data_IF_099560433068
#
_entry.id   IF_099560433068
#
_cell.length_a   1.000
_cell.length_b   1.000
_cell.length_c   1.000
_cell.angle_alpha   90.00
_cell.angle_beta   90.00
_cell.angle_gamma   90.00
#
_symmetry.space_group_name_H-M   'P 1'
#
loop_
_entity.id
_entity.type
_entity.pdbx_description
1 polymer ?
#
# COMPACT_ATOMS: atom_id res chain seq x y z
N UNK A 1 15.79 4.68 9.29
CA UNK A 1 16.25 4.36 7.85
C UNK A 1 16.85 5.36 7.48
N UNK A 2 18.21 4.74 6.65
CA UNK A 2 18.99 5.93 5.38
C UNK A 2 19.05 5.18 4.54
N UNK A 3 19.00 6.19 3.44
CA UNK A 3 19.24 5.51 2.16
C UNK A 3 19.90 6.33 0.94
N UNK A 4 21.27 6.01 0.69
CA UNK A 4 22.02 7.02 -0.47
C UNK A 4 21.94 6.47 -1.95
N UNK A 5 21.29 7.92 -2.82
CA UNK A 5 21.15 7.85 -4.04
C UNK A 5 22.65 8.10 -4.41
N UNK A 6 23.17 7.09 -5.24
CA UNK A 6 24.65 7.35 -5.96
C UNK A 6 24.54 7.34 -6.92
N UNK A 7 25.64 7.60 -8.36
CA UNK A 7 25.95 7.19 -9.60
C UNK A 7 26.61 6.07 -9.63
N UNK A 8 27.42 5.75 -9.00
CA UNK A 8 27.98 4.75 -9.06
C UNK A 8 28.12 3.72 -7.79
N UNK A 9 28.64 2.41 -7.82
CA UNK A 9 28.93 1.66 -6.61
C UNK A 9 30.73 1.99 -5.74
N UNK A 10 31.45 3.03 -6.19
CA UNK A 10 32.71 3.40 -6.18
C UNK A 10 32.76 3.70 -4.48
N UNK A 11 31.79 3.91 -3.81
CA UNK A 11 31.31 4.58 -3.13
C UNK A 11 31.30 3.71 -1.69
N UNK A 12 30.45 2.51 -2.10
CA UNK A 12 29.85 1.59 -1.31
C UNK A 12 30.86 1.08 -0.04
N UNK A 13 32.04 0.89 -0.77
CA UNK A 13 32.83 0.33 0.29
C UNK A 13 33.19 1.78 1.36
N UNK A 14 33.32 2.63 1.06
CA UNK A 14 33.69 4.14 2.10
C UNK A 14 32.49 3.97 2.99
N UNK A 15 31.28 3.67 2.75
CA UNK A 15 29.90 4.28 3.29
C UNK A 15 29.83 2.71 4.41
N UNK A 16 30.12 1.62 4.12
CA UNK A 16 30.31 0.02 4.52
C UNK A 16 31.43 0.44 5.55
N UNK A 17 32.41 1.35 5.38
CA UNK A 17 33.25 1.25 6.42
C UNK A 17 32.69 2.37 7.55
N UNK A 18 32.09 3.28 7.34
CA UNK A 18 31.93 4.70 8.06
C UNK A 18 30.20 3.75 8.60
N UNK A 19 29.98 3.00 9.10
CA UNK A 19 28.58 2.74 9.47
C UNK A 19 28.47 2.72 10.89
N UNK A 20 29.50 1.97 11.28
CA UNK A 20 30.23 2.35 13.17
C UNK A 20 29.64 3.20 13.53
N UNK A 21 30.46 4.45 12.79
CA UNK A 21 30.14 6.02 13.43
C UNK A 21 28.40 6.41 13.09
N UNK A 22 28.24 5.90 12.03
CA UNK A 22 26.78 6.26 11.69
C UNK A 22 25.59 5.97 12.46
N UNK A 23 25.87 4.28 13.23
CA UNK A 23 25.22 3.95 14.00
C UNK A 23 25.34 4.85 15.62
N UNK A 24 26.64 5.00 15.89
CA UNK A 24 27.03 5.85 17.08
C UNK A 24 26.43 7.37 17.03
N UNK A 25 26.72 7.90 16.15
CA UNK A 25 25.84 9.25 15.45
C UNK A 25 24.37 9.36 15.78
N UNK A 26 23.42 8.23 15.41
CA UNK A 26 22.27 7.76 14.98
C UNK A 26 21.87 6.43 15.96
N UNK A 27 21.23 6.72 17.26
CA UNK A 27 21.24 5.23 17.35
C UNK A 27 19.89 4.44 17.27
N UNK A 28 18.87 5.17 16.89
CA UNK A 28 17.80 4.39 16.29
C UNK A 28 17.56 4.34 14.88
N UNK A 29 19.07 4.30 13.83
CA UNK A 29 19.26 3.71 12.90
C UNK A 29 19.25 2.21 12.99
N UNK A 30 18.67 1.61 11.81
CA UNK A 30 18.18 0.65 11.69
C UNK A 30 18.69 -0.48 10.02
N UNK A 31 18.37 0.74 9.11
CA UNK A 31 18.57 0.07 7.73
C UNK A 31 19.57 1.20 7.09
N UNK A 32 20.04 0.81 6.88
CA UNK A 32 20.95 1.48 5.29
C UNK A 32 21.10 1.09 4.42
N UNK A 33 21.05 1.88 3.29
CA UNK A 33 20.90 1.29 1.52
C UNK A 33 21.55 2.31 1.02
N UNK A 34 21.83 1.73 -0.24
CA UNK A 34 22.22 2.67 -1.49
C UNK A 34 21.56 2.35 -2.40
N UNK A 35 21.13 3.53 -3.38
CA UNK A 35 20.15 3.16 -4.65
C UNK A 35 21.26 3.26 -5.59
N UNK A 36 21.14 3.42 -6.77
CA UNK A 36 22.18 3.13 -7.65
C UNK A 36 21.07 4.05 -8.84
N UNK A 37 21.69 5.43 -9.26
CA UNK A 37 21.74 6.22 -10.11
C UNK A 37 22.22 6.16 -11.27
N UNK A 38 22.69 5.40 -11.63
CA UNK A 38 23.33 5.61 -12.85
C UNK A 38 23.52 7.27 -14.21
N UNK A 39 21.98 7.16 -14.19
CA UNK A 39 21.86 8.21 -14.96
C UNK A 39 21.76 9.45 -14.79
N UNK A 40 21.65 10.83 -15.09
CA UNK A 40 21.30 11.80 -15.44
C UNK A 40 20.02 12.12 -15.25
N UNK A 41 19.16 11.67 -15.05
CA UNK A 41 17.24 11.68 -15.16
C UNK A 41 16.72 12.18 -13.85
N UNK A 42 15.59 12.67 -14.45
CA UNK A 42 14.68 13.18 -13.32
C UNK A 42 13.55 12.40 -12.21
N UNK A 43 14.75 11.49 -12.02
CA UNK A 43 14.06 10.37 -10.91
C UNK A 43 14.96 10.51 -9.80
N UNK A 44 13.81 10.37 -8.61
CA UNK A 44 14.71 10.23 -7.27
C UNK A 44 15.18 9.39 -6.95
N UNK A 45 14.94 7.99 -7.97
CA UNK A 45 15.66 6.56 -7.69
C UNK A 45 15.84 5.69 -8.96
N UNK A 46 17.25 4.50 -8.69
CA UNK A 46 17.22 4.05 -9.87
C UNK A 46 16.54 2.61 -9.44
N UNK A 47 17.00 1.58 -10.15
CA UNK A 47 16.34 0.10 -10.28
C UNK A 47 16.99 -0.87 -9.28
N UNK A 48 18.26 -0.32 -9.12
CA UNK A 48 19.16 -0.94 -8.54
C UNK A 48 19.47 -1.03 -6.82
N UNK A 49 18.99 -1.38 -5.42
CA UNK A 49 19.05 -0.91 -4.27
C UNK A 49 19.94 -2.18 -3.63
N UNK A 50 21.31 -1.53 -2.77
CA UNK A 50 22.24 -2.31 -2.31
C UNK A 50 22.37 -2.03 -0.86
N UNK A 51 21.74 -3.01 -0.18
CA UNK A 51 21.85 -2.80 1.54
C UNK A 51 23.12 -3.28 1.89
N UNK A 52 23.01 -2.29 2.75
CA UNK A 52 24.77 -2.36 3.77
C UNK A 52 24.39 -2.84 5.18
N UNK A 53 23.23 -3.22 5.55
CA UNK A 53 23.13 -3.37 6.96
C UNK A 53 22.55 -4.86 7.00
N UNK A 54 22.30 -5.39 8.05
CA UNK A 54 22.00 -7.36 8.20
C UNK A 54 20.10 -6.81 7.84
N UNK A 55 19.77 -5.64 8.78
CA UNK A 55 18.21 -5.43 8.97
C UNK A 55 18.08 -4.83 7.55
N UNK A 56 17.05 -5.45 6.96
CA UNK A 56 16.43 -4.99 5.95
C UNK A 56 15.34 -4.00 5.89
N UNK A 57 14.57 -4.21 6.69
CA UNK A 57 13.27 -3.88 6.98
C UNK A 57 13.42 -2.58 8.24
N UNK A 58 12.69 -1.58 8.74
CA UNK A 58 12.02 -0.87 9.08
C UNK A 58 10.55 -0.63 9.90
N UNK A 59 11.00 -1.35 11.02
CA UNK A 59 9.47 -1.45 11.78
C UNK A 59 9.07 -0.18 12.14
N UNK A 60 7.52 -0.29 11.46
CA UNK A 60 6.75 0.78 11.73
C UNK A 60 5.59 0.43 12.24
N UNK A 61 4.79 0.68 13.28
CA UNK A 61 3.48 0.80 14.07
C UNK A 61 2.60 1.48 13.37
N UNK A 62 1.66 1.37 12.94
CA UNK A 62 0.57 2.50 12.60
C UNK A 62 -0.57 1.87 12.99
N UNK A 63 -1.58 2.50 13.79
CA UNK A 63 -2.35 2.02 14.59
C UNK A 63 -2.14 0.43 15.35
N UNK A 64 -2.87 -0.76 15.09
CA UNK A 64 -2.52 -2.31 16.04
C UNK A 64 -1.63 -2.49 14.84
N UNK A 65 -1.58 -2.64 13.71
CA UNK A 65 -0.34 -3.21 12.71
C UNK A 65 1.47 -2.46 12.83
N UNK A 66 1.54 -3.34 13.09
CA UNK A 66 3.67 -3.24 12.37
C UNK A 66 3.82 -3.06 11.19
N UNK A 67 4.24 -2.80 9.99
CA UNK A 67 4.52 -2.97 8.62
C UNK A 67 5.86 -2.86 8.95
N UNK A 68 6.67 -3.94 7.91
CA UNK A 68 8.06 -3.97 7.90
C UNK A 68 8.45 -3.56 6.58
N UNK A 69 8.46 -1.77 6.47
CA UNK A 69 8.84 -1.21 4.70
C UNK A 69 10.40 -2.12 4.36
N UNK A 70 10.88 -2.35 3.43
CA UNK A 70 12.31 -2.33 2.74
C UNK A 70 12.39 -0.75 2.00
N UNK A 71 13.62 -0.64 2.37
CA UNK A 71 13.74 1.01 0.98
C UNK A 71 13.55 0.93 -0.16
N UNK A 72 12.91 2.74 -0.34
CA UNK A 72 11.84 2.24 -1.71
C UNK A 72 10.58 1.97 -1.77
N UNK A 73 9.92 1.06 -0.55
CA UNK A 73 8.51 1.09 -0.81
C UNK A 73 7.91 2.10 -0.26
N UNK A 74 6.60 2.59 -0.30
CA UNK A 74 5.55 3.40 -0.71
C UNK A 74 5.28 3.29 0.88
N UNK A 75 5.14 3.57 2.03
CA UNK A 75 4.42 3.67 3.21
C UNK A 75 3.98 5.33 3.25
N UNK A 76 2.72 5.30 4.14
CA UNK A 76 1.68 6.70 3.96
C UNK A 76 2.67 7.65 4.94
N UNK A 77 3.56 8.78 5.09
CA UNK A 77 4.54 9.18 5.70
C UNK A 77 4.08 9.78 7.07
N UNK A 78 2.32 10.25 6.58
CA UNK A 78 1.90 10.86 8.09
C UNK A 78 1.02 9.39 8.99
N UNK A 79 2.18 9.04 10.13
CA UNK A 79 1.63 7.76 10.42
C UNK A 79 0.27 8.09 11.26
N UNK A 80 0.16 9.17 11.50
CA UNK A 80 -0.72 8.88 12.56
C UNK A 80 -1.99 9.41 11.83
N UNK A 81 -2.11 10.20 10.58
CA UNK A 81 -3.28 10.12 9.48
C UNK A 81 -3.33 9.08 9.19
N UNK A 82 -2.30 8.10 8.54
CA UNK A 82 -2.87 6.61 8.27
C UNK A 82 -3.29 5.85 9.08
N UNK A 83 -2.87 5.42 10.07
CA UNK A 83 -3.65 4.97 11.41
C UNK A 83 -5.25 5.46 11.56
N UNK A 84 -5.67 6.78 11.93
CA UNK A 84 -6.72 7.12 11.62
C UNK A 84 -7.47 6.56 9.94
N UNK A 85 -7.26 6.27 8.68
CA UNK A 85 -7.55 6.11 7.45
C UNK A 85 -7.34 4.56 7.82
N UNK A 86 -6.50 3.79 8.25
CA UNK A 86 -6.88 2.40 8.03
C UNK A 86 -8.03 2.06 9.08
N UNK A 87 -8.08 2.42 9.99
CA UNK A 87 -8.69 2.32 10.99
C UNK A 87 -10.42 2.04 10.98
N UNK A 88 -10.50 3.54 10.26
CA UNK A 88 -11.49 3.81 9.28
C UNK A 88 -12.33 2.63 8.15
N UNK A 89 -11.72 2.48 7.45
CA UNK A 89 -11.29 1.76 6.32
C UNK A 89 -11.74 -0.11 6.89
N UNK A 90 -11.02 -0.20 7.84
CA UNK A 90 -11.55 -1.66 8.96
C UNK A 90 -12.57 -1.63 9.17
N UNK A 91 -13.01 -0.23 9.62
CA UNK A 91 -14.46 -0.27 10.75
C UNK A 91 -15.67 -0.43 9.52
N UNK A 92 -14.94 0.07 8.37
CA UNK A 92 -16.29 -0.08 7.60
C UNK A 92 -15.95 -1.23 6.17
N UNK A 93 -15.27 -1.73 6.30
CA UNK A 93 -15.09 -3.96 5.93
C UNK A 93 -15.95 -3.53 7.18
N UNK A 94 -15.33 -3.72 8.36
CA UNK A 94 -16.15 -4.90 9.60
C UNK A 94 -17.78 -4.15 9.67
N UNK A 95 -18.15 -3.56 9.57
CA UNK A 95 -20.01 -3.41 8.94
C UNK A 95 -20.36 -3.55 7.78
N UNK A 96 -19.74 -4.08 6.70
CA UNK A 96 -20.24 -4.84 5.67
C UNK A 96 -20.14 -6.60 5.50
N UNK A 97 -19.51 -6.99 6.92
CA UNK A 97 -19.25 -8.17 7.50
C UNK A 97 -18.83 -9.36 6.20
N UNK A 98 -17.76 -9.05 5.24
CA UNK A 98 -17.15 -9.81 4.01
C UNK A 98 -17.15 -11.00 4.56
N UNK A 99 -16.71 -12.24 4.27
CA UNK A 99 -15.86 -13.29 4.76
C UNK A 99 -14.80 -13.63 3.16
N UNK A 100 -14.60 -12.67 2.18
CA UNK A 100 -13.39 -12.35 1.70
C UNK A 100 -13.05 -10.90 1.37
N UNK A 101 -11.72 -10.61 1.60
CA UNK A 101 -11.45 -9.28 1.35
C UNK A 101 -10.27 -9.06 0.18
N UNK A 102 -10.36 -8.67 -1.15
CA UNK A 102 -9.57 -7.92 -1.76
C UNK A 102 -8.65 -6.95 -1.80
N UNK A 103 -7.25 -6.66 -1.93
CA UNK A 103 -6.77 -5.08 -1.13
C UNK A 103 -6.22 -5.38 -2.67
N UNK A 104 -6.33 -4.38 -3.77
CA UNK A 104 -6.00 -3.92 -5.03
C UNK A 104 -5.07 -3.05 -4.47
N UNK A 105 -3.50 -3.22 -5.10
CA UNK A 105 -2.59 -1.98 -4.85
C UNK A 105 -1.89 -2.22 -3.91
N UNK A 106 -2.23 -3.27 -2.82
CA UNK A 106 -1.97 -2.98 -1.51
C UNK A 106 -0.62 -2.81 -0.81
N UNK A 107 0.49 -2.51 -1.24
CA UNK A 107 1.83 -1.99 -1.34
C UNK A 107 1.94 -2.99 -0.26
N UNK A 108 2.82 -2.53 1.01
CA UNK A 108 2.91 -3.16 2.18
C UNK A 108 2.39 -3.67 3.17
N UNK A 109 0.87 -3.83 2.10
CA UNK A 109 -0.32 -4.98 3.19
C UNK A 109 -1.27 -3.48 4.11
N UNK A 110 -0.96 -2.21 4.17
CA UNK A 110 -1.87 -1.44 4.92
C UNK A 110 -3.01 -1.19 5.26
N UNK A 111 -4.15 -1.63 4.25
CA UNK A 111 -5.25 -1.94 4.75
C UNK A 111 -5.43 -3.28 4.71
N UNK A 112 -4.74 -4.35 4.13
CA UNK A 112 -5.05 -5.87 3.70
C UNK A 112 -5.25 -6.08 5.36
N UNK A 113 -3.87 -5.74 5.98
CA UNK A 113 -3.77 -5.83 7.31
C UNK A 113 -4.42 -5.65 8.08
N UNK A 114 -5.37 -4.54 8.43
CA UNK A 114 -5.65 -3.82 9.21
C UNK A 114 -7.16 -4.58 9.11
N UNK A 115 -7.44 -5.40 7.97
CA UNK A 115 -9.03 -5.53 7.51
C UNK A 115 -9.09 -6.95 8.08
N UNK A 116 -7.34 -7.87 8.43
CA UNK A 116 -7.42 -8.95 8.60
C UNK A 116 -8.17 -9.36 9.65
N UNK A 117 -8.95 -10.70 9.98
CA UNK A 117 -9.97 -10.90 11.31
C UNK A 117 -10.12 -12.54 11.47
N UNK A 118 -10.18 -13.43 11.84
CA UNK A 118 -10.94 -14.57 12.19
C UNK A 118 -11.81 -14.87 11.59
N UNK A 119 -11.58 -15.94 10.62
CA UNK A 119 -12.10 -16.27 9.58
C UNK A 119 -12.87 -15.28 8.05
N UNK A 120 -12.01 -14.32 8.37
CA UNK A 120 -12.27 -13.46 7.07
C UNK A 120 -10.93 -13.85 5.90
N UNK A 121 -11.35 -14.16 4.66
CA UNK A 121 -9.92 -14.28 3.74
C UNK A 121 -9.73 -13.33 3.20
N UNK A 122 -8.49 -12.76 3.26
CA UNK A 122 -7.90 -11.58 2.98
C UNK A 122 -6.61 -11.74 1.99
N UNK A 123 -6.72 -11.03 1.25
CA UNK A 123 -5.88 -11.29 -0.32
C UNK A 123 -5.31 -10.05 -0.87
N UNK A 124 -4.24 -9.56 -0.72
CA UNK A 124 -3.21 -8.51 -1.37
C UNK A 124 -2.40 -8.84 -2.69
N UNK A 125 -2.82 -7.90 -3.48
CA UNK A 125 -2.22 -7.95 -4.74
C UNK A 125 -1.15 -6.54 -5.34
N UNK A 126 0.00 -6.67 -5.03
CA UNK A 126 1.05 -5.63 -5.28
C UNK A 126 2.13 -6.19 -6.38
N UNK A 127 2.61 -5.12 -7.47
CA UNK A 127 3.42 -5.39 -8.44
C UNK A 127 4.69 -5.36 -7.95
N UNK A 128 5.19 -4.68 -6.65
CA UNK A 128 6.17 -4.83 -6.16
C UNK A 128 6.80 -5.60 -5.28
N UNK A 129 7.58 -6.00 -5.80
CA UNK A 129 8.18 -7.63 -5.07
C UNK A 129 8.23 -7.45 -3.44
N UNK A 130 9.23 -6.21 -2.98
CA UNK A 130 9.72 -5.49 -2.00
C UNK A 130 8.66 -5.34 -1.07
N UNK A 131 7.49 -4.80 -1.58
CA UNK A 131 6.31 -4.63 -1.02
C UNK A 131 5.50 -5.53 -0.37
N UNK A 132 5.52 -6.32 -1.61
CA UNK A 132 4.62 -8.12 -0.95
C UNK A 132 5.45 -8.69 0.02
N UNK A 133 7.19 -8.88 -0.30
CA UNK A 133 7.91 -9.19 0.56
C UNK A 133 7.63 -8.49 2.44
N UNK A 134 7.76 -7.22 2.38
CA UNK A 134 7.39 -6.90 3.38
C UNK A 134 5.92 -6.63 3.86
N UNK A 135 4.88 -6.97 3.32
CA UNK A 135 3.61 -7.42 3.92
C UNK A 135 3.66 -8.92 4.28
N UNK A 136 4.10 -9.78 3.64
CA UNK A 136 3.86 -10.84 4.34
C UNK A 136 4.96 -11.42 5.50
N UNK A 137 5.71 -10.55 5.66
CA UNK A 137 6.13 -10.22 6.86
C UNK A 137 5.72 -10.35 8.32
N UNK A 138 4.66 -8.83 7.70
CA UNK A 138 4.12 -7.83 8.83
C UNK A 138 2.87 -9.20 9.24
N UNK A 139 2.54 -9.96 8.13
CA UNK A 139 1.51 -10.76 8.07
C UNK A 139 1.89 -12.05 9.19
N UNK A 140 3.12 -12.56 9.13
CA UNK A 140 3.74 -13.65 10.15
C UNK A 140 4.03 -13.22 11.22
N UNK A 141 4.59 -12.05 11.77
CA UNK A 141 5.13 -11.27 12.73
C UNK A 141 3.80 -11.20 13.48
N UNK A 142 2.58 -10.95 13.11
CA UNK A 142 1.56 -10.51 14.13
C UNK A 142 0.58 -11.59 13.59
N UNK A 143 1.12 -13.03 13.15
CA UNK A 143 0.06 -14.11 12.99
C UNK A 143 -0.89 -13.77 12.70
N UNK A 144 -1.20 -13.31 11.45
CA UNK A 144 -2.79 -13.09 10.78
C UNK A 144 -2.36 -13.48 9.44
N UNK A 145 -3.65 -14.09 9.15
CA UNK A 145 -4.20 -14.85 8.38
C UNK A 145 -4.50 -13.69 6.89
N UNK A 146 -4.04 -13.68 6.58
CA UNK A 146 -3.70 -12.51 5.30
C UNK A 146 -2.58 -13.04 4.05
N UNK A 147 -3.12 -13.03 2.65
CA UNK A 147 -2.08 -13.66 1.85
C UNK A 147 -1.58 -12.31 0.75
N UNK A 148 -0.51 -12.49 0.31
CA UNK A 148 0.01 -11.29 -0.78
C UNK A 148 0.63 -12.28 -1.52
N UNK A 149 0.46 -11.94 -2.50
CA UNK A 149 0.92 -11.90 -4.16
C UNK A 149 1.73 -10.97 -5.03
N UNK A 150 2.74 -11.07 -5.97
CA UNK A 150 3.24 -9.99 -6.94
C UNK A 150 2.41 -10.16 -8.25
N UNK A 151 1.43 -9.21 -8.80
CA UNK A 151 0.99 -9.03 -9.60
C UNK A 151 0.40 -7.49 -10.17
N UNK A 152 -0.24 -7.58 -11.67
CA UNK A 152 -0.91 -6.44 -12.02
C UNK A 152 -2.62 -6.69 -11.30
N UNK A 153 -2.40 -5.67 -10.66
CA UNK A 153 -4.31 -5.79 -10.27
C UNK A 153 -5.23 -6.25 -10.80
N UNK A 154 -5.52 -5.10 -12.09
CA UNK A 154 -5.95 -5.10 -13.20
C UNK A 154 -6.43 -7.24 -13.81
N UNK A 155 -5.03 -7.37 -14.35
CA UNK A 155 -5.11 -8.80 -14.61
C UNK A 155 -5.22 -9.55 -13.77
N UNK A 156 -4.73 -9.75 -12.41
CA UNK A 156 -5.12 -10.81 -11.10
C UNK A 156 -6.53 -10.33 -10.95
N UNK A 157 -7.53 -9.52 -10.59
CA UNK A 157 -8.94 -9.07 -10.55
C UNK A 157 -9.47 -9.85 -11.70
N UNK A 158 -9.58 -9.74 -13.22
CA UNK A 158 -10.21 -10.53 -13.98
C UNK A 158 -9.83 -11.86 -13.82
N UNK A 159 -8.74 -12.25 -13.55
CA UNK A 159 -8.62 -13.88 -13.06
C UNK A 159 -9.23 -14.70 -13.00
N UNK A 160 -9.70 -13.84 -11.24
CA UNK A 160 -10.75 -14.51 -10.73
C UNK A 160 -11.84 -15.21 -11.04
N UNK A 161 -12.00 -16.31 -10.40
CA UNK A 161 -13.39 -17.54 -11.04
C UNK A 161 -14.90 -17.17 -10.52
N UNK A 162 -14.23 -16.07 -9.26
CA UNK A 162 -15.49 -15.64 -8.10
C UNK A 162 -14.85 -14.51 -7.95
N UNK A 163 -15.88 -13.28 -7.56
CA UNK A 163 -15.10 -11.65 -7.01
C UNK A 163 -15.72 -12.45 -5.47
N UNK A 164 -14.67 -11.24 -5.21
CA UNK A 164 -14.75 -11.39 -3.43
C UNK A 164 -15.68 -10.60 -3.22
N UNK A 165 -16.21 -10.91 -1.48
CA UNK A 165 -17.45 -10.02 -1.30
C UNK A 165 -17.10 -8.64 -1.25
N UNK A 166 -16.01 -8.09 -0.66
CA UNK A 166 -15.37 -6.99 -1.23
C UNK A 166 -13.75 -6.52 -1.65
N UNK A 167 -13.98 -5.44 -2.35
CA UNK A 167 -12.57 -4.84 -2.49
C UNK A 167 -12.15 -3.82 -2.14
N UNK A 168 -10.89 -3.60 -1.69
CA UNK A 168 -10.46 -2.74 -1.37
C UNK A 168 -9.57 -2.22 -2.43
N UNK A 169 -9.10 -0.46 -3.42
CA UNK A 169 -8.23 -0.21 -3.61
C UNK A 169 -7.52 1.29 -3.60
N UNK A 170 -6.01 1.12 -3.39
CA UNK A 170 -5.81 2.16 -3.03
C UNK A 170 -4.67 2.48 -4.33
N UNK A 171 -5.51 3.34 -5.45
CA UNK A 171 -4.08 3.25 -6.30
C UNK A 171 -3.18 4.45 -6.84
N UNK A 172 -2.40 4.21 -7.35
CA UNK A 172 -1.45 5.54 -7.71
C UNK A 172 -2.66 7.08 -8.45
N UNK A 173 -1.93 8.38 -8.42
CA UNK A 173 -2.35 9.41 -8.75
C UNK A 173 -3.49 9.36 -10.10
N UNK A 174 -3.26 8.30 -10.99
CA UNK A 174 -3.83 8.41 -12.07
C UNK A 174 -5.16 7.49 -11.73
N UNK A 175 -5.61 7.23 -10.93
CA UNK A 175 -6.85 5.93 -10.78
C UNK A 175 -6.84 4.56 -11.04
N UNK A 176 -7.64 4.07 -10.73
CA UNK A 176 -8.30 2.27 -11.27
C UNK A 176 -8.28 2.07 -12.88
N UNK A 177 -8.19 3.27 -13.62
CA UNK A 177 -8.37 3.50 -14.72
C UNK A 177 -9.90 2.36 -15.48
N UNK A 178 -10.14 2.35 -16.61
CA UNK A 178 -11.41 2.13 -17.13
C UNK A 178 -11.69 0.52 -17.47
N UNK A 179 -10.64 -0.29 -17.42
CA UNK A 179 -10.10 -1.86 -17.23
C UNK A 179 -10.56 -2.41 -15.94
N UNK A 180 -10.26 -1.54 -14.97
CA UNK A 180 -9.99 -2.23 -13.14
C UNK A 180 -11.83 -1.80 -12.90
N UNK A 181 -12.13 -0.55 -13.88
CA UNK A 181 -13.56 0.24 -12.88
C UNK A 181 -14.59 -0.94 -13.79
N UNK A 182 -14.39 -1.06 -14.87
CA UNK A 182 -15.02 -1.99 -15.92
C UNK A 182 -15.09 -3.52 -14.97
N UNK A 183 -14.29 -3.98 -14.55
CA UNK A 183 -14.33 -5.41 -14.39
C UNK A 183 -15.15 -5.49 -12.51
N UNK A 184 -14.65 -4.46 -11.78
CA UNK A 184 -15.79 -3.59 -10.71
C UNK A 184 -17.04 -3.67 -11.05
N UNK A 185 -17.48 -2.85 -11.94
CA UNK A 185 -18.56 -3.01 -12.50
C UNK A 185 -19.38 -4.05 -12.44
N UNK A 186 -18.41 -4.72 -13.02
CA UNK A 186 -19.17 -6.15 -14.26
C UNK A 186 -18.96 -7.36 -13.19
N UNK A 187 -18.24 -7.49 -12.04
CA UNK A 187 -18.17 -8.84 -11.11
C UNK A 187 -18.94 -9.07 -10.54
N UNK A 188 -20.14 -7.87 -9.95
CA UNK A 188 -20.95 -8.14 -8.86
C UNK A 188 -20.10 -8.45 -8.01
N UNK A 189 -19.39 -7.65 -7.57
CA UNK A 189 -18.97 -7.38 -6.29
C UNK A 189 -19.61 -6.71 -5.46
N UNK A 190 -20.24 -6.77 -4.07
CA UNK A 190 -20.85 -6.15 -3.54
C UNK A 190 -20.47 -4.43 -2.39
N UNK A 191 -19.15 -4.62 -2.40
CA UNK A 191 -18.75 -3.55 -1.75
C UNK A 191 -17.35 -3.02 -2.01
N UNK A 192 -17.27 -1.58 -2.13
CA UNK A 192 -15.57 -1.31 -2.66
C UNK A 192 -15.34 -0.49 -1.61
N UNK A 193 -14.05 -0.54 -0.98
CA UNK A 193 -14.05 0.52 -0.24
C UNK A 193 -12.46 1.34 -0.95
N UNK A 194 -12.49 2.48 -1.68
CA UNK A 194 -11.57 3.19 -2.42
C UNK A 194 -10.88 4.23 -1.95
N UNK A 195 -9.58 4.21 -1.51
CA UNK A 195 -8.98 5.07 -1.26
C UNK A 195 -7.82 5.98 -2.42
N UNK A 196 -7.97 7.81 -2.31
CA UNK A 196 -7.95 7.85 -3.25
C UNK A 196 -7.05 9.52 -2.45
N UNK A 197 -5.63 9.41 -3.19
CA UNK A 197 -4.91 10.63 -3.30
C UNK A 197 -5.84 12.08 -4.29
N UNK A 198 -6.35 11.52 -5.08
CA UNK A 198 -6.62 12.56 -6.48
C UNK A 198 -8.07 12.50 -6.67
N UNK A 199 -8.88 13.72 -6.15
CA UNK A 199 -10.65 13.43 -6.25
C UNK A 199 -10.83 13.41 -8.00
N UNK A 200 -10.64 14.55 -8.55
CA UNK A 200 -10.54 14.23 -9.92
C UNK A 200 -10.62 12.55 -10.48
N UNK A 201 -9.57 11.82 -10.45
CA UNK A 201 -9.79 10.82 -10.91
C UNK A 201 -10.49 9.71 -9.95
N UNK A 202 -10.59 9.93 -9.12
CA UNK A 202 -11.80 9.33 -8.63
C UNK A 202 -12.92 9.47 -9.25
N UNK A 203 -13.53 10.31 -9.09
CA UNK A 203 -15.37 11.37 -9.64
C UNK A 203 -15.17 10.36 -11.12
N UNK A 204 -13.49 10.45 -11.83
CA UNK A 204 -13.67 9.87 -13.31
C UNK A 204 -13.96 8.08 -12.83
N UNK A 205 -13.51 7.78 -12.19
CA UNK A 205 -13.52 6.27 -11.69
C UNK A 205 -15.03 5.76 -11.47
N UNK A 206 -15.61 6.73 -10.75
CA UNK A 206 -16.95 6.62 -10.16
C UNK A 206 -18.23 6.80 -11.45
N UNK A 207 -18.06 7.69 -12.25
CA UNK A 207 -18.58 7.57 -13.50
C UNK A 207 -18.36 5.85 -14.34
N UNK A 208 -17.38 5.64 -14.05
CA UNK A 208 -17.38 4.36 -14.80
C UNK A 208 -18.04 3.47 -14.02
N UNK A 209 -18.42 3.33 -13.01
CA UNK A 209 -19.26 2.40 -11.87
C UNK A 209 -20.60 2.69 -11.49
N UNK A 210 -21.45 2.73 -12.74
CA UNK A 210 -22.61 3.13 -11.90
C UNK A 210 -23.31 2.74 -10.52
N UNK A 211 -23.25 1.08 -10.65
CA UNK A 211 -23.87 0.00 -9.81
C UNK A 211 -23.36 0.61 -8.54
N UNK A 212 -22.05 0.74 -8.20
CA UNK A 212 -21.37 0.96 -7.07
C UNK A 212 -21.18 2.64 -6.60
N UNK A 213 -22.66 2.68 -5.96
CA UNK A 213 -22.86 4.09 -5.28
C UNK A 213 -21.86 4.43 -4.03
N UNK A 214 -21.73 5.47 -3.98
CA UNK A 214 -20.58 6.31 -2.84
C UNK A 214 -21.81 6.12 -1.33
N UNK A 215 -21.76 5.98 -0.55
CA UNK A 215 -22.44 5.93 0.85
C UNK A 215 -22.19 6.21 2.01
N UNK A 216 -20.54 6.69 1.95
CA UNK A 216 -19.90 7.14 2.44
C UNK A 216 -18.76 7.86 2.08
N UNK A 217 -17.89 9.03 2.60
CA UNK A 217 -17.27 9.48 2.25
C UNK A 217 -16.29 10.09 3.33
N UNK A 218 -15.13 9.73 3.78
CA UNK A 218 -14.09 10.61 4.80
C UNK A 218 -13.01 11.42 3.95
N UNK A 219 -12.64 12.33 4.36
CA UNK A 219 -11.23 13.18 3.85
C UNK A 219 -10.60 13.05 5.27
N UNK A 220 -8.99 12.72 5.06
CA UNK A 220 -8.52 12.63 5.64
C UNK A 220 -6.60 13.76 4.88
N UNK A 221 -6.78 14.64 5.64
CA UNK A 221 -5.18 15.78 6.08
C UNK A 221 -3.84 15.20 5.98
N UNK A 222 -3.64 14.30 5.21
CA UNK A 222 -2.43 13.33 4.81
C UNK A 222 -1.25 14.67 4.32
N UNK A 223 -1.54 15.46 4.52
CA UNK A 223 0.01 16.44 3.89
C UNK A 223 -0.66 17.90 4.22
N UNK A 224 -0.50 18.33 5.53
CA UNK A 224 -1.49 19.09 5.95
C UNK A 224 -0.67 20.59 5.53
N UNK A 225 0.43 20.59 4.66
CA UNK A 225 1.23 21.80 4.13
C UNK A 225 0.79 21.77 2.63
N UNK A 226 0.33 21.41 2.01
CA UNK A 226 0.05 20.84 0.65
C UNK A 226 -1.39 21.06 0.16
N UNK A 227 -2.00 20.93 -0.75
CA UNK A 227 -3.23 20.73 -1.27
C UNK A 227 -3.92 19.46 -1.29
N UNK A 228 -3.07 18.40 -1.17
CA UNK A 228 -3.01 16.96 -1.14
C UNK A 228 -3.65 16.50 0.10
N UNK A 229 -5.05 15.62 0.04
CA UNK A 229 -5.57 15.15 0.68
C UNK A 229 -5.75 13.25 0.43
N UNK A 230 -6.36 12.35 1.69
CA UNK A 230 -6.56 11.03 1.13
C UNK A 230 -7.96 11.27 1.30
N UNK A 231 -8.53 10.96 0.16
CA UNK A 231 -9.81 10.85 0.53
C UNK A 231 -10.95 8.84 0.52
N UNK A 232 -11.63 8.53 1.53
CA UNK A 232 -11.48 7.47 1.44
C UNK A 232 -13.38 7.28 1.49
N UNK A 233 -13.63 6.37 0.30
CA UNK A 233 -14.57 6.26 -0.39
C UNK A 233 -15.42 4.83 0.41
N UNK A 234 -16.63 4.57 0.96
CA UNK A 234 -17.04 2.94 0.62
C UNK A 234 -18.38 3.33 -0.38
N UNK A 235 -18.30 2.32 -1.35
CA UNK A 235 -19.19 2.06 -2.22
C UNK A 235 -19.75 0.68 -1.94
N UNK A 236 -21.11 0.53 -2.11
CA UNK A 236 -22.10 -0.49 -2.57
C UNK A 236 -22.69 -0.69 -3.55
N UNK A 237 -23.03 -1.89 -3.78
CA UNK A 237 -24.05 -1.97 -5.39
C UNK A 237 -25.65 -2.15 -4.40
N UNK A 238 -26.21 -1.70 -5.66
CA UNK A 238 -27.81 -1.38 -5.69
C UNK A 238 -28.23 -2.95 -5.41
N UNK A 239 -29.20 -3.16 -4.69
CA UNK A 239 -29.46 -4.50 -4.50
C UNK A 239 -31.06 -3.82 -5.65
N UNK A 240 -30.81 -5.40 -6.55
CA UNK A 240 -31.64 -5.57 -7.37
C UNK A 240 -32.74 -6.55 -6.69
#
# INVERSE_FOLDING_TARGET
>A
MVRFVLRSEGQVGRLRRSLPALFDALPGLRVVSVNLLPRHVALPEGEEEILLTEETTLPMTIGDVTLHPMPGAFVQTNSVVASGLYRQAAEWIDECDPRSVLDLYCGVGGFALHAARTGRAVHGVEVSTEAVASARRSAAEMGLDARFEVGDATAWAASLPTPPDLVVVNPPRRGIRARLASWLEDSGVGAVVYSSCNPVTLAADLDRMPSLRPVRARLFDMFPQSDHAEVLVLLRRDAH
#
